data_IF_355216850847
#
_entry.id   IF_355216850847
#
_cell.length_a   1.000
_cell.length_b   1.000
_cell.length_c   1.000
_cell.angle_alpha   90.00
_cell.angle_beta   90.00
_cell.angle_gamma   90.00
#
_symmetry.space_group_name_H-M   'P 1'
#
loop_
_entity.id
_entity.type
_entity.pdbx_description
1 polymer ?
#
# COMPACT_ATOMS: atom_id res chain seq x y z
N UNK A 1 -14.56 0.39 -24.98
CA UNK A 1 -12.92 0.09 -24.66
C UNK A 1 -12.24 1.20 -25.12
N UNK A 2 -12.47 2.10 -26.05
CA UNK A 2 -11.78 3.36 -26.45
C UNK A 2 -12.11 4.20 -25.11
N UNK A 3 -13.60 4.62 -24.73
CA UNK A 3 -13.93 5.29 -23.58
C UNK A 3 -13.28 5.20 -22.45
N UNK A 4 -12.82 4.05 -22.16
CA UNK A 4 -12.13 3.46 -20.73
C UNK A 4 -10.81 3.54 -20.82
N UNK A 5 -10.34 3.63 -22.15
CA UNK A 5 -8.67 3.58 -21.86
C UNK A 5 -8.81 5.28 -22.09
N UNK A 6 -8.86 5.94 -22.49
CA UNK A 6 -9.39 7.76 -22.56
C UNK A 6 -9.30 8.06 -21.10
N UNK A 7 -9.61 6.87 -19.89
CA UNK A 7 -10.02 7.57 -18.56
C UNK A 7 -8.78 7.51 -17.59
N UNK A 8 -7.88 6.25 -18.33
CA UNK A 8 -6.90 5.77 -17.17
C UNK A 8 -5.38 5.86 -17.73
N UNK A 9 -4.42 6.18 -17.37
CA UNK A 9 -3.13 6.15 -17.87
C UNK A 9 -2.42 5.45 -16.46
N UNK A 10 -0.91 4.45 -16.54
CA UNK A 10 -0.13 4.04 -16.12
C UNK A 10 0.84 4.95 -14.98
N UNK A 11 0.57 5.26 -13.99
CA UNK A 11 1.38 5.72 -13.17
C UNK A 11 2.45 4.92 -12.24
N UNK A 12 3.45 5.15 -11.77
CA UNK A 12 4.56 4.71 -10.45
C UNK A 12 5.43 5.73 -9.58
N UNK A 13 5.95 4.38 -8.62
CA UNK A 13 7.19 5.61 -8.17
C UNK A 13 8.04 4.35 -7.89
N UNK A 14 9.40 4.19 -8.06
CA UNK A 14 10.30 3.17 -8.24
C UNK A 14 11.25 3.95 -6.85
N UNK A 15 11.07 3.18 -5.35
CA UNK A 15 11.63 3.05 -4.56
C UNK A 15 13.60 2.18 -4.72
N UNK A 16 14.15 3.06 -4.06
CA UNK A 16 15.37 2.22 -3.35
C UNK A 16 16.14 2.53 -2.39
N UNK A 17 17.08 2.02 -1.25
CA UNK A 17 17.13 2.18 0.21
C UNK A 17 18.89 1.26 0.36
N UNK A 18 19.47 1.83 0.57
CA UNK A 18 20.56 0.74 1.10
C UNK A 18 20.08 -0.20 2.09
N UNK A 19 20.94 -1.65 1.86
CA UNK A 19 20.88 -2.67 2.65
C UNK A 19 21.00 -2.66 3.97
N UNK A 20 20.16 -3.09 4.76
CA UNK A 20 20.81 -2.37 6.41
C UNK A 20 21.14 -4.10 6.51
N UNK A 21 21.73 -4.76 6.27
CA UNK A 21 22.33 -6.19 7.11
C UNK A 21 23.23 -7.00 5.62
N UNK A 22 23.98 -7.35 5.93
CA UNK A 22 24.90 -8.36 4.67
C UNK A 22 24.92 -9.62 5.57
N UNK A 23 24.73 -10.58 4.49
CA UNK A 23 25.20 -12.45 4.81
C UNK A 23 26.75 -12.56 5.61
N UNK A 24 26.70 -13.06 6.68
CA UNK A 24 27.73 -12.90 7.23
C UNK A 24 28.12 -14.54 7.46
N UNK A 25 28.73 -14.94 6.48
CA UNK A 25 29.42 -16.17 6.24
C UNK A 25 30.27 -16.81 7.04
N UNK A 26 31.53 -16.56 7.89
CA UNK A 26 32.38 -16.35 8.44
C UNK A 26 31.54 -16.76 10.04
N UNK A 27 30.86 -16.03 10.48
CA UNK A 27 30.05 -16.43 11.56
C UNK A 27 28.97 -17.65 11.19
N UNK A 28 28.32 -17.74 10.42
CA UNK A 28 27.81 -19.08 9.84
C UNK A 28 28.84 -20.36 9.93
N UNK A 29 29.74 -20.13 9.22
CA UNK A 29 30.79 -21.07 9.76
C UNK A 29 30.92 -21.90 10.66
N UNK A 30 31.96 -20.95 11.82
CA UNK A 30 31.77 -20.89 13.21
C UNK A 30 30.43 -21.87 14.21
N UNK A 31 29.73 -21.14 13.91
CA UNK A 31 28.52 -21.89 14.31
C UNK A 31 28.11 -23.52 13.77
N UNK A 32 27.96 -23.19 12.43
CA UNK A 32 28.15 -24.67 12.09
C UNK A 32 29.13 -26.09 12.33
N UNK A 33 30.18 -25.39 12.37
CA UNK A 33 31.43 -26.14 13.14
C UNK A 33 30.96 -26.13 14.94
N UNK A 34 30.48 -25.48 15.40
CA UNK A 34 30.12 -25.65 16.80
C UNK A 34 29.09 -26.87 17.08
N UNK A 35 28.17 -26.94 16.11
CA UNK A 35 26.97 -27.87 15.78
C UNK A 35 27.18 -28.86 15.18
N UNK A 36 28.24 -28.98 14.89
CA UNK A 36 28.75 -30.11 14.22
C UNK A 36 28.12 -30.53 12.62
N UNK A 37 27.02 -29.53 12.10
CA UNK A 37 26.86 -28.81 10.97
C UNK A 37 27.61 -28.31 9.81
N UNK A 38 27.20 -28.62 8.74
CA UNK A 38 28.24 -28.13 7.22
C UNK A 38 26.74 -27.32 6.38
N UNK A 39 26.83 -25.85 6.50
CA UNK A 39 25.83 -25.41 5.39
C UNK A 39 24.11 -24.82 5.48
N UNK A 40 24.10 -25.66 6.71
CA UNK A 40 22.76 -24.99 7.46
C UNK A 40 22.30 -24.20 8.17
N UNK A 41 23.34 -23.13 8.85
CA UNK A 41 23.21 -21.79 9.75
C UNK A 41 23.44 -20.71 8.03
N UNK A 42 22.37 -19.89 8.45
CA UNK A 42 22.73 -18.54 7.67
C UNK A 42 22.54 -17.48 9.21
N UNK A 43 24.04 -16.64 8.64
CA UNK A 43 23.85 -15.54 10.04
C UNK A 43 23.78 -14.15 8.86
N UNK A 44 22.80 -12.83 9.38
CA UNK A 44 23.18 -12.07 9.16
C UNK A 44 23.88 -11.03 9.98
N UNK A 45 24.82 -10.24 9.38
CA UNK A 45 24.96 -8.80 10.28
C UNK A 45 24.37 -7.86 9.82
N UNK A 46 24.37 -6.73 11.11
CA UNK A 46 23.13 -5.75 11.33
C UNK A 46 24.36 -4.44 10.51
N UNK A 47 24.42 -4.19 8.92
CA UNK A 47 25.72 -3.28 9.11
C UNK A 47 25.27 -1.75 9.74
N UNK A 48 24.12 -1.01 9.24
CA UNK A 48 23.42 0.13 10.02
C UNK A 48 21.64 -0.23 11.15
N UNK A 49 22.17 0.63 12.34
CA UNK A 49 20.54 0.16 12.80
C UNK A 49 19.08 0.18 11.82
N UNK A 50 18.60 -0.28 12.00
CA UNK A 50 17.18 0.01 11.32
C UNK A 50 16.74 1.22 11.69
N UNK A 51 16.56 1.68 13.43
CA UNK A 51 15.78 3.12 13.49
C UNK A 51 16.26 4.08 12.48
N UNK A 52 17.73 3.75 12.28
CA UNK A 52 18.52 5.65 11.64
C UNK A 52 17.47 5.82 10.52
N UNK A 53 16.65 4.83 9.86
CA UNK A 53 15.85 4.84 8.52
C UNK A 53 14.40 4.87 8.83
N UNK A 54 14.39 4.96 10.11
CA UNK A 54 12.59 5.04 10.63
C UNK A 54 12.20 6.05 9.75
N UNK A 55 12.21 7.16 9.56
CA UNK A 55 11.87 8.41 8.98
C UNK A 55 10.86 8.36 7.59
N UNK A 56 12.45 7.88 6.91
CA UNK A 56 12.15 7.62 5.19
C UNK A 56 11.72 6.09 5.88
N UNK A 57 11.20 5.02 6.27
CA UNK A 57 10.57 4.32 5.45
C UNK A 57 8.98 4.56 6.00
N UNK A 58 8.61 5.52 7.26
CA UNK A 58 7.64 5.66 7.41
C UNK A 58 6.60 6.32 6.24
N UNK A 59 7.72 7.46 5.74
CA UNK A 59 7.44 8.24 4.33
C UNK A 59 6.90 7.33 3.32
N UNK A 60 7.69 6.36 3.02
CA UNK A 60 7.44 5.13 2.17
C UNK A 60 6.21 4.35 2.60
N UNK A 61 6.01 3.96 3.80
CA UNK A 61 4.83 3.37 3.64
C UNK A 61 3.53 4.01 3.76
N UNK A 62 3.82 5.29 4.46
CA UNK A 62 2.54 6.62 4.14
C UNK A 62 2.23 6.88 2.35
N UNK A 63 2.90 7.09 1.41
CA UNK A 63 3.14 6.90 -0.04
C UNK A 63 2.23 5.78 -0.44
N UNK A 64 2.89 4.37 -0.26
CA UNK A 64 2.11 3.14 -0.35
C UNK A 64 0.84 3.40 0.09
N UNK A 65 0.50 3.46 1.25
CA UNK A 65 -1.02 3.41 1.44
C UNK A 65 -1.88 4.51 0.29
N UNK A 66 -1.05 5.62 0.48
CA UNK A 66 -1.97 6.73 -0.64
C UNK A 66 -1.95 6.64 -1.84
N UNK A 67 -0.93 5.89 -2.51
CA UNK A 67 -0.73 5.36 -4.18
C UNK A 67 -1.71 3.76 -3.99
N UNK A 68 -1.97 3.29 -3.00
CA UNK A 68 -3.27 2.00 -2.69
C UNK A 68 -4.33 2.35 -3.05
N UNK A 69 -4.87 3.69 -2.64
CA UNK A 69 -5.97 4.22 -2.38
C UNK A 69 -6.63 4.95 -3.78
N UNK A 70 -5.84 5.26 -4.66
CA UNK A 70 -5.52 6.21 -6.06
C UNK A 70 -5.23 5.24 -7.28
N UNK A 71 -4.58 4.00 -7.22
CA UNK A 71 -4.14 3.35 -8.41
C UNK A 71 -3.98 2.03 -8.16
N UNK A 72 -5.22 1.40 -9.19
CA UNK A 72 -4.94 -0.62 -9.10
C UNK A 72 -3.78 -1.05 -9.62
N UNK A 73 -2.96 -1.48 -8.92
CA UNK A 73 -2.17 -2.78 -9.67
C UNK A 73 -2.34 -3.12 -11.26
N UNK A 74 -1.50 -2.88 -12.03
CA UNK A 74 -1.65 -3.89 -13.34
C UNK A 74 -0.50 -4.34 -14.22
N UNK A 75 -0.65 -5.41 -14.44
CA UNK A 75 0.14 -6.73 -14.69
C UNK A 75 1.18 -6.44 -15.68
N UNK A 76 0.37 -5.68 -16.57
CA UNK A 76 1.27 -5.61 -18.10
C UNK A 76 1.99 -4.18 -18.00
N UNK A 77 2.19 -3.58 -16.74
CA UNK A 77 3.13 -2.38 -16.11
C UNK A 77 3.89 -2.91 -15.84
N UNK A 78 4.94 -1.85 -15.88
CA UNK A 78 6.33 -2.20 -15.14
C UNK A 78 6.10 -2.81 -13.62
N UNK A 79 6.52 -3.38 -13.11
CA UNK A 79 7.37 -3.50 -11.50
C UNK A 79 7.27 -2.20 -10.42
N UNK A 80 5.99 -1.78 -9.95
CA UNK A 80 5.59 -0.59 -9.07
C UNK A 80 4.69 0.44 -9.88
N UNK A 81 4.53 -0.29 -10.53
CA UNK A 81 3.34 0.94 -11.45
C UNK A 81 1.94 -0.03 -11.43
N UNK A 82 0.72 0.93 -11.75
CA UNK A 82 -0.63 0.61 -11.83
C UNK A 82 -0.98 1.93 -12.80
N UNK A 83 -2.79 1.69 -12.92
CA UNK A 83 -3.78 2.78 -13.46
C UNK A 83 -4.29 3.31 -12.74
N UNK A 84 -4.45 4.56 -12.82
CA UNK A 84 -5.36 5.45 -12.49
C UNK A 84 -6.01 6.22 -13.09
N UNK A 85 -7.43 6.93 -12.59
CA UNK A 85 -8.38 7.99 -13.48
C UNK A 85 -7.54 8.85 -13.96
N UNK A 86 -7.50 9.51 -15.20
CA UNK A 86 -7.07 10.87 -15.42
C UNK A 86 -7.46 12.34 -14.63
N UNK A 87 -8.63 11.87 -14.31
CA UNK A 87 -9.24 13.10 -13.24
C UNK A 87 -8.36 12.99 -12.19
N UNK A 88 -7.57 11.96 -11.80
CA UNK A 88 -6.66 11.82 -10.24
C UNK A 88 -5.58 12.13 -10.27
N UNK A 89 -4.94 12.13 -11.70
CA UNK A 89 -3.61 12.11 -12.05
C UNK A 89 -3.14 13.63 -11.62
N UNK A 90 -3.94 14.97 -11.78
CA UNK A 90 -3.52 15.96 -10.78
C UNK A 90 -3.03 16.10 -9.29
N UNK A 91 -4.15 15.41 -8.64
CA UNK A 91 -3.91 14.88 -7.05
C UNK A 91 -2.37 14.17 -6.66
N UNK A 92 -2.64 13.02 -7.41
CA UNK A 92 -1.72 12.15 -7.31
C UNK A 92 -0.13 12.70 -7.49
N UNK A 93 -0.06 13.72 -8.73
CA UNK A 93 0.99 14.23 -9.06
C UNK A 93 1.41 15.58 -7.75
N UNK A 94 0.47 16.13 -6.98
CA UNK A 94 0.25 17.25 -6.46
C UNK A 94 1.25 16.29 -5.00
N UNK A 95 0.62 14.99 -4.77
CA UNK A 95 0.71 13.82 -3.36
C UNK A 95 1.90 13.63 -3.55
N UNK A 96 2.84 13.25 -4.79
CA UNK A 96 4.06 12.95 -4.92
C UNK A 96 4.66 13.92 -4.68
N UNK A 97 5.09 14.96 -5.31
CA UNK A 97 5.83 16.43 -4.59
C UNK A 97 5.98 16.25 -3.88
N UNK A 98 4.67 16.33 -2.89
CA UNK A 98 4.45 16.56 -1.28
C UNK A 98 5.87 15.68 -0.75
N UNK A 99 5.55 13.87 -0.80
CA UNK A 99 6.16 13.38 -0.09
C UNK A 99 7.68 13.03 -1.23
N UNK A 100 7.80 13.13 -1.94
CA UNK A 100 9.44 13.62 -2.63
C UNK A 100 10.29 14.47 -1.73
N UNK A 101 9.66 15.44 -1.29
CA UNK A 101 10.30 16.67 -0.78
C UNK A 101 11.05 15.96 0.87
N UNK A 102 9.60 15.48 1.38
CA UNK A 102 10.30 15.13 2.41
C UNK A 102 10.95 13.73 2.92
N UNK A 103 10.76 12.89 1.61
CA UNK A 103 11.75 11.87 1.16
C UNK A 103 12.99 12.67 1.18
N UNK A 104 13.29 13.79 -0.06
CA UNK A 104 15.07 14.24 0.79
C UNK A 104 15.24 14.33 1.17
N UNK A 105 14.60 15.22 2.05
CA UNK A 105 14.69 16.00 3.61
C UNK A 105 15.32 15.01 4.55
N UNK A 106 14.66 13.80 4.94
CA UNK A 106 15.18 12.68 5.42
C UNK A 106 15.93 11.83 5.29
N UNK A 107 16.58 11.96 3.58
CA UNK A 107 17.45 11.91 2.94
C UNK A 107 18.73 12.46 3.80
N UNK A 108 18.56 13.37 3.29
CA UNK A 108 19.26 14.65 3.66
C UNK A 108 20.04 14.93 4.71
N UNK A 109 19.13 14.49 5.57
CA UNK A 109 19.21 14.31 7.19
C UNK A 109 20.25 13.12 7.68
N UNK A 110 19.83 11.88 7.57
CA UNK A 110 20.74 10.78 7.16
C UNK A 110 21.95 10.81 6.86
N UNK A 111 22.10 11.41 5.80
CA UNK A 111 23.38 11.22 4.87
C UNK A 111 24.44 12.62 5.62
N UNK A 112 23.61 13.25 6.30
CA UNK A 112 24.45 14.43 7.06
C UNK A 112 24.77 13.77 8.39
N UNK A 113 24.31 12.68 8.85
CA UNK A 113 24.65 11.62 9.97
C UNK A 113 25.32 10.53 9.74
N UNK A 114 25.80 9.95 8.89
CA UNK A 114 26.72 9.40 7.87
C UNK A 114 27.77 8.70 8.94
N UNK A 115 28.90 9.52 8.79
CA UNK A 115 30.20 9.37 9.56
C UNK A 115 29.98 8.81 11.24
N UNK A 116 28.65 9.72 12.00
CA UNK A 116 28.17 9.10 12.99
C UNK A 116 27.64 7.49 13.28
N UNK A 117 26.81 7.52 12.10
CA UNK A 117 26.40 5.87 11.67
C UNK A 117 26.94 5.10 11.41
N UNK A 118 28.23 5.26 10.80
CA UNK A 118 29.29 4.26 10.56
C UNK A 118 30.03 4.16 12.03
N UNK A 119 30.49 5.26 12.95
CA UNK A 119 31.06 4.52 14.09
C UNK A 119 30.52 3.64 14.97
N UNK A 120 29.19 4.04 14.96
CA UNK A 120 28.04 3.23 15.60
C UNK A 120 28.11 2.01 15.13
N UNK A 121 28.31 1.85 14.26
CA UNK A 121 28.36 0.49 13.24
C UNK A 121 29.62 -0.32 13.77
N UNK A 122 30.56 0.07 13.83
CA UNK A 122 32.01 -0.06 14.24
C UNK A 122 32.07 -0.32 15.93
N UNK A 123 31.33 0.38 16.46
CA UNK A 123 31.21 -0.19 18.02
C UNK A 123 30.01 -1.57 17.96
N UNK A 124 29.03 -1.51 17.23
CA UNK A 124 28.29 -2.56 17.23
C UNK A 124 28.73 -4.01 17.09
N UNK A 125 29.45 -3.72 15.89
CA UNK A 125 29.69 -5.08 14.87
C UNK A 125 31.70 -5.51 15.34
N UNK A 126 32.35 -4.50 16.55
CA UNK A 126 33.62 -4.66 17.11
C UNK A 126 33.99 -5.71 15.89
N UNK A 127 35.22 -6.79 15.93
CA UNK A 127 35.78 -7.45 15.39
C UNK A 127 35.35 -7.77 14.13
N UNK A 128 33.74 -7.76 13.69
CA UNK A 128 33.22 -8.18 12.42
C UNK A 128 33.03 -7.11 11.89
N UNK A 129 33.06 -5.50 12.10
CA UNK A 129 33.11 -4.77 11.41
C UNK A 129 33.82 -4.52 9.95
N UNK A 130 33.32 -3.99 8.73
CA UNK A 130 34.39 -4.12 7.82
C UNK A 130 33.91 -2.90 6.81
N UNK A 131 34.55 -2.34 6.88
CA UNK A 131 34.47 -0.81 6.35
C UNK A 131 33.92 -1.20 4.63
N UNK A 132 34.47 -1.81 3.96
CA UNK A 132 34.09 -2.19 2.63
C UNK A 132 32.49 -2.99 2.75
N UNK A 133 31.93 -3.27 3.50
CA UNK A 133 30.38 -3.52 3.78
C UNK A 133 29.65 -2.32 3.67
N UNK A 134 29.70 -1.12 3.41
CA UNK A 134 29.47 0.37 3.65
C UNK A 134 29.81 0.81 2.57
N UNK A 135 29.00 1.60 1.97
CA UNK A 135 29.35 2.96 1.14
C UNK A 135 30.04 3.72 1.51
N UNK A 136 31.33 4.15 0.52
CA UNK A 136 32.73 4.74 1.01
C UNK A 136 32.58 5.96 1.75
N UNK A 137 31.24 6.96 1.13
CA UNK A 137 31.20 7.99 1.65
C UNK A 137 29.76 8.50 1.78
N UNK A 138 29.35 9.81 1.91
CA UNK A 138 27.96 10.12 2.13
C UNK A 138 27.31 10.54 0.52
N UNK A 139 28.36 10.98 -0.33
CA UNK A 139 27.82 10.69 -1.41
C UNK A 139 27.00 9.43 -2.49
N UNK A 140 28.33 8.63 -2.04
CA UNK A 140 27.90 7.10 -1.98
C UNK A 140 26.52 6.57 -1.93
N UNK A 141 26.39 6.34 -0.71
CA UNK A 141 25.17 6.89 0.30
C UNK A 141 24.24 7.14 -0.41
N UNK A 142 23.95 8.49 -0.34
CA UNK A 142 22.80 9.11 -0.47
C UNK A 142 22.48 8.61 -2.29
N UNK A 143 23.16 8.19 -3.05
CA UNK A 143 23.06 7.41 -4.25
C UNK A 143 22.43 6.57 -4.33
N UNK A 144 22.21 5.55 -3.10
CA UNK A 144 21.39 4.32 -2.75
C UNK A 144 19.95 4.54 -2.70
N UNK A 145 19.39 5.97 -2.15
CA UNK A 145 18.38 6.19 -2.17
C UNK A 145 17.64 6.67 -3.41
N UNK A 146 16.29 6.36 -3.69
CA UNK A 146 15.64 6.55 -4.71
C UNK A 146 14.00 6.38 -4.57
N UNK A 147 13.35 8.01 -4.64
CA UNK A 147 11.97 8.03 -4.74
C UNK A 147 12.03 8.59 -6.34
N UNK A 148 11.94 7.96 -7.29
CA UNK A 148 11.63 8.37 -8.09
C UNK A 148 10.38 8.16 -8.96
N UNK A 149 9.49 8.85 -9.50
CA UNK A 149 8.71 8.70 -10.41
C UNK A 149 8.54 8.06 -12.19
N UNK A 150 8.04 7.36 -12.15
CA UNK A 150 7.81 6.89 -13.73
C UNK A 150 6.71 7.74 -14.81
N UNK A 151 7.07 8.28 -15.30
CA UNK A 151 6.36 9.48 -15.99
C UNK A 151 5.22 8.34 -16.50
N UNK A 152 4.49 9.57 -16.44
CA UNK A 152 2.93 8.78 -16.90
C UNK A 152 2.61 8.61 -18.14
N UNK A 153 2.44 7.51 -19.10
CA UNK A 153 1.82 7.00 -20.35
C UNK A 153 0.68 6.58 -19.99
N UNK A 154 -0.05 6.87 -21.64
CA UNK A 154 -1.32 5.90 -21.58
C UNK A 154 -1.39 4.53 -21.75
N UNK A 155 -2.29 3.91 -21.48
CA UNK A 155 -2.35 2.33 -22.10
C UNK A 155 -2.22 1.97 -23.74
N UNK A 156 -1.14 1.76 -23.99
CA UNK A 156 -1.30 1.28 -25.19
C UNK A 156 -2.63 0.57 -26.11
N UNK A 157 -2.47 1.45 -27.15
CA UNK A 157 -3.84 0.74 -28.22
C UNK A 157 -3.01 -0.28 -28.70
N UNK A 158 -3.35 -1.39 -28.90
CA UNK A 158 -3.42 -2.66 -29.68
C UNK A 158 -3.89 -2.51 -30.70
N UNK A 159 -4.46 -1.97 -31.84
CA UNK A 159 -4.69 -1.29 -33.02
C UNK A 159 -3.77 -0.95 -33.22
N UNK A 160 -2.94 0.06 -32.47
CA UNK A 160 -1.53 0.51 -33.25
C UNK A 160 -0.80 -0.50 -33.37
N UNK A 161 -0.40 -1.65 -32.83
CA UNK A 161 0.27 -2.79 -33.68
C UNK A 161 -0.57 -3.58 -34.73
N UNK A 162 -1.27 -2.97 -35.53
CA UNK A 162 -2.00 -3.92 -36.43
C UNK A 162 -1.51 -4.01 -37.40
N UNK A 163 -0.30 -4.02 -37.86
CA UNK A 163 1.00 -4.02 -38.68
C UNK A 163 1.83 -5.15 -38.25
N UNK A 164 1.69 -5.58 -37.01
CA UNK A 164 2.17 -7.15 -36.18
C UNK A 164 1.89 -7.79 -35.48
N UNK A 165 0.41 -7.75 -35.70
CA UNK A 165 -0.57 -8.52 -34.70
C UNK A 165 -1.77 -8.87 -35.58
N UNK A 166 -2.62 -10.05 -35.79
CA UNK A 166 -3.43 -10.64 -36.68
C UNK A 166 -4.80 -10.01 -35.68
N UNK A 167 -6.33 -9.64 -36.16
CA UNK A 167 -7.42 -9.05 -35.68
C UNK A 167 -7.66 -9.59 -34.22
N UNK A 168 -7.68 -11.31 -33.94
CA UNK A 168 -7.77 -11.64 -33.20
C UNK A 168 -7.13 -11.77 -32.24
N UNK A 169 -5.68 -11.66 -32.44
CA UNK A 169 -4.47 -11.18 -31.30
C UNK A 169 -4.61 -9.52 -30.63
N UNK A 170 -5.31 -8.69 -31.71
CA UNK A 170 -5.65 -7.71 -30.41
C UNK A 170 -6.88 -7.91 -29.90
N UNK A 171 -7.75 -8.52 -30.15
CA UNK A 171 -9.24 -8.65 -29.69
C UNK A 171 -8.95 -9.34 -28.30
N UNK A 172 -7.81 -10.35 -28.52
CA UNK A 172 -7.48 -10.71 -27.24
C UNK A 172 -7.00 -9.94 -26.34
N UNK A 173 -5.85 -9.08 -26.49
CA UNK A 173 -5.48 -8.15 -25.66
C UNK A 173 -6.39 -7.43 -25.42
N UNK A 174 -7.21 -6.92 -26.25
CA UNK A 174 -8.64 -5.79 -25.64
C UNK A 174 -9.23 -6.57 -24.05
N UNK A 175 -9.49 -7.63 -24.86
CA UNK A 175 -10.28 -8.35 -23.71
C UNK A 175 -9.41 -8.88 -22.23
N UNK A 176 -8.11 -8.80 -22.58
CA UNK A 176 -7.31 -9.30 -21.17
C UNK A 176 -7.51 -7.73 -20.50
N UNK A 177 -7.13 -6.53 -21.29
CA UNK A 177 -7.09 -5.46 -20.33
C UNK A 177 -8.19 -5.17 -19.82
N UNK A 178 -9.55 -5.23 -20.37
CA UNK A 178 -10.99 -5.08 -19.85
C UNK A 178 -10.95 -6.38 -18.78
N UNK A 179 -10.46 -7.33 -18.76
CA UNK A 179 -11.03 -8.01 -17.38
C UNK A 179 -9.89 -8.01 -16.23
N UNK A 180 -8.91 -7.23 -16.98
CA UNK A 180 -7.90 -6.82 -15.48
C UNK A 180 -8.48 -5.47 -14.63
N UNK A 181 -9.44 -4.48 -15.53
CA UNK A 181 -9.57 -3.52 -15.07
C UNK A 181 -10.72 -4.13 -14.24
N UNK A 182 -12.01 -4.80 -14.76
CA UNK A 182 -13.11 -5.32 -13.96
C UNK A 182 -12.83 -6.22 -12.79
N UNK A 183 -11.28 -6.83 -13.04
CA UNK A 183 -11.28 -7.53 -11.56
C UNK A 183 -10.22 -6.51 -10.75
N UNK A 184 -9.77 -5.81 -10.82
CA UNK A 184 -9.76 -4.63 -10.33
C UNK A 184 -10.46 -4.15 -9.58
N UNK A 185 -11.83 -3.58 -9.97
CA UNK A 185 -12.91 -3.23 -9.56
C UNK A 185 -13.37 -4.00 -8.13
N UNK A 186 -13.34 -5.46 -8.88
CA UNK A 186 -13.65 -6.44 -8.16
C UNK A 186 -13.13 -6.97 -6.63
N UNK A 187 -11.69 -6.63 -6.83
CA UNK A 187 -10.52 -7.06 -5.53
C UNK A 187 -11.08 -5.69 -4.53
N UNK A 188 -11.58 -4.47 -4.78
CA UNK A 188 -12.18 -3.17 -3.95
C UNK A 188 -13.41 -3.55 -3.88
N UNK A 189 -14.28 -3.96 -4.29
CA UNK A 189 -15.38 -4.22 -3.56
C UNK A 189 -15.47 -5.19 -2.28
N UNK A 190 -14.23 -6.45 -3.13
CA UNK A 190 -14.06 -7.19 -1.81
C UNK A 190 -13.57 -6.74 -0.66
N UNK A 191 -12.22 -6.34 -0.37
CA UNK A 191 -11.96 -5.48 0.38
C UNK A 191 -12.64 -4.21 1.04
N UNK A 192 -13.70 -3.81 0.51
CA UNK A 192 -14.76 -3.07 0.86
C UNK A 192 -15.63 -3.61 1.98
N UNK A 193 -16.11 -5.05 1.57
CA UNK A 193 -16.86 -5.65 2.02
C UNK A 193 -16.53 -5.98 3.53
N UNK A 194 -15.26 -7.12 2.77
CA UNK A 194 -14.79 -7.38 4.08
C UNK A 194 -14.42 -6.09 5.55
N UNK A 195 -14.16 -4.99 4.98
CA UNK A 195 -13.57 -3.90 6.07
C UNK A 195 -15.27 -3.13 6.64
N UNK A 196 -16.36 -3.70 5.93
CA UNK A 196 -17.96 -3.02 6.37
C UNK A 196 -17.71 -4.62 7.80
N UNK A 197 -17.96 -5.83 7.57
CA UNK A 197 -17.89 -6.77 8.00
C UNK A 197 -17.18 -6.60 9.26
N UNK A 198 -16.21 -6.25 9.33
CA UNK A 198 -14.93 -6.40 10.20
C UNK A 198 -15.48 -5.08 11.79
N UNK A 199 -16.30 -3.75 10.59
CA UNK A 199 -17.15 -2.98 11.63
C UNK A 199 -18.38 -3.53 12.43
N UNK A 200 -18.90 -4.25 11.69
CA UNK A 200 -20.07 -4.78 12.37
C UNK A 200 -19.47 -5.98 13.25
N UNK A 201 -19.20 -6.77 13.22
CA UNK A 201 -18.23 -7.52 14.20
C UNK A 201 -17.57 -7.28 15.26
N UNK A 202 -17.11 -6.38 14.92
CA UNK A 202 -16.59 -5.30 15.91
C UNK A 202 -17.52 -4.26 17.13
N UNK A 203 -18.56 -3.81 16.24
CA UNK A 203 -19.47 -3.35 16.98
C UNK A 203 -20.50 -4.37 17.98
N UNK A 204 -21.20 -4.93 17.05
CA UNK A 204 -21.41 -5.87 18.21
C UNK A 204 -20.40 -7.09 18.68
N UNK A 205 -19.46 -7.54 19.04
CA UNK A 205 -18.78 -7.98 19.93
C UNK A 205 -18.21 -6.87 20.83
N UNK A 206 -18.31 -5.59 20.98
CA UNK A 206 -18.04 -4.86 22.10
C UNK A 206 -19.59 -4.66 22.43
N UNK A 207 -20.92 -4.55 21.74
CA UNK A 207 -22.35 -4.75 22.59
C UNK A 207 -22.57 -6.12 23.62
N UNK A 208 -22.08 -7.20 22.84
CA UNK A 208 -22.35 -8.45 23.96
C UNK A 208 -20.96 -8.44 25.11
N UNK A 209 -19.88 -8.33 24.56
CA UNK A 209 -19.34 -7.72 25.62
C UNK A 209 -19.44 -6.75 26.86
N UNK A 210 -19.77 -5.40 27.05
CA UNK A 210 -20.71 -4.63 27.72
C UNK A 210 -21.47 -5.68 28.57
N UNK A 211 -22.51 -6.09 28.04
CA UNK A 211 -23.77 -6.89 28.61
C UNK A 211 -23.29 -8.16 29.61
N UNK A 212 -22.09 -8.57 29.29
CA UNK A 212 -21.02 -9.51 30.32
C UNK A 212 -19.95 -8.98 31.00
N UNK A 213 -20.20 -7.81 31.30
CA UNK A 213 -19.17 -7.08 32.50
C UNK A 213 -17.79 -7.15 31.53
N UNK A 214 -17.24 -7.47 30.37
CA UNK A 214 -16.25 -7.58 30.04
C UNK A 214 -15.74 -6.44 29.68
N UNK A 215 -14.10 -6.08 28.98
CA UNK A 215 -13.59 -4.90 28.47
C UNK A 215 -12.85 -5.36 27.52
N UNK A 216 -13.64 -5.37 26.24
CA UNK A 216 -13.32 -5.29 25.02
C UNK A 216 -13.15 -4.07 24.38
N UNK A 217 -12.30 -3.85 23.62
CA UNK A 217 -12.44 -2.20 22.69
C UNK A 217 -12.29 -3.12 21.06
N UNK A 218 -12.70 -1.78 20.56
CA UNK A 218 -12.39 -1.54 19.35
C UNK A 218 -11.69 -0.27 19.11
N UNK A 219 -11.09 0.28 18.09
CA UNK A 219 -9.97 1.36 17.93
C UNK A 219 -10.91 1.97 16.43
N UNK A 220 -10.35 3.71 16.95
CA UNK A 220 -10.78 4.40 15.84
C UNK A 220 -10.05 4.00 14.26
N UNK A 221 -9.42 3.07 14.01
CA UNK A 221 -8.66 2.31 12.93
C UNK A 221 -9.91 1.84 12.42
N UNK A 222 -10.57 0.75 12.54
CA UNK A 222 -12.04 0.45 12.41
C UNK A 222 -12.89 1.19 11.55
N UNK A 223 -12.77 2.45 11.53
CA UNK A 223 -13.82 2.96 11.03
C UNK A 223 -12.95 3.95 10.35
N UNK A 224 -12.01 4.41 10.41
CA UNK A 224 -10.93 4.73 9.48
C UNK A 224 -10.41 4.03 7.96
N UNK A 225 -10.23 2.43 8.47
CA UNK A 225 -10.21 1.02 7.79
C UNK A 225 -11.33 1.17 6.45
N UNK A 226 -12.63 1.73 7.11
CA UNK A 226 -14.09 1.84 6.03
C UNK A 226 -14.08 3.17 5.05
N UNK A 227 -13.55 4.02 5.87
CA UNK A 227 -13.42 5.43 4.88
C UNK A 227 -12.53 5.10 4.10
N UNK A 228 -11.52 4.79 3.85
CA UNK A 228 -10.20 4.51 3.39
C UNK A 228 -10.79 3.14 1.96
N UNK A 229 -11.75 2.82 2.28
CA UNK A 229 -12.19 1.54 1.51
C UNK A 229 -13.22 2.39 0.53
N UNK A 230 -14.14 3.22 1.54
CA UNK A 230 -15.11 3.86 0.41
C UNK A 230 -14.63 4.92 -0.64
N UNK A 231 -13.06 5.74 -0.11
CA UNK A 231 -12.18 6.51 -1.03
C UNK A 231 -11.72 5.51 -2.00
N UNK A 232 -11.31 4.41 -1.81
CA UNK A 232 -10.32 3.76 -2.60
C UNK A 232 -11.61 3.36 -4.04
N UNK A 233 -12.82 3.28 -3.45
CA UNK A 233 -14.08 2.69 -4.54
C UNK A 233 -14.12 3.63 -5.21
N UNK A 234 -14.32 4.80 -4.95
CA UNK A 234 -14.66 6.36 -6.10
C UNK A 234 -13.02 6.24 -6.91
N UNK A 235 -11.72 6.39 -6.34
CA UNK A 235 -10.88 6.25 -6.84
C UNK A 235 -10.76 5.46 -8.38
N UNK A 236 -10.96 3.92 -8.18
CA UNK A 236 -10.67 2.23 -8.66
C UNK A 236 -12.30 2.14 -9.77
N UNK A 237 -13.16 3.03 -9.47
CA UNK A 237 -14.45 2.82 -10.20
C UNK A 237 -14.25 3.33 -11.58
N UNK A 238 -13.13 2.80 -11.99
CA UNK A 238 -13.02 3.05 -13.67
C UNK A 238 -14.10 3.14 -14.89
N UNK A 239 -14.70 2.14 -14.86
CA UNK A 239 -15.49 2.21 -15.50
C UNK A 239 -16.96 2.68 -15.24
N UNK A 240 -16.86 3.87 -14.45
CA UNK A 240 -18.18 4.95 -13.27
C UNK A 240 -19.30 4.28 -13.41
N UNK A 241 -19.27 2.33 -12.55
CA UNK A 241 -20.25 1.88 -12.73
C UNK A 241 -20.94 2.46 -11.38
N UNK A 242 -22.34 3.04 -11.75
CA UNK A 242 -23.48 3.07 -10.95
C UNK A 242 -23.85 2.84 -9.65
N UNK A 243 -23.44 1.30 -9.31
CA UNK A 243 -23.69 0.46 -8.08
C UNK A 243 -22.52 0.41 -7.32
N UNK A 244 -21.04 0.51 -7.75
CA UNK A 244 -20.08 1.00 -7.34
C UNK A 244 -20.15 2.10 -6.29
N UNK A 245 -20.54 3.38 -7.20
CA UNK A 245 -20.89 4.64 -6.90
C UNK A 245 -22.07 5.03 -5.70
N UNK A 246 -22.81 3.98 -5.52
CA UNK A 246 -23.94 3.80 -4.79
C UNK A 246 -23.22 3.33 -3.45
N UNK A 247 -22.97 2.41 -3.77
CA UNK A 247 -21.72 1.58 -2.21
C UNK A 247 -21.11 2.39 -1.47
N UNK A 248 -20.24 3.48 -2.30
CA UNK A 248 -19.39 4.44 -1.72
C UNK A 248 -20.04 5.18 -0.90
N UNK A 249 -21.05 5.98 -1.93
CA UNK A 249 -22.06 7.00 -0.90
C UNK A 249 -22.59 6.65 0.54
N UNK A 250 -23.83 5.36 0.37
CA UNK A 250 -23.64 5.14 1.45
C UNK A 250 -22.76 4.47 2.50
N UNK A 251 -21.42 4.22 2.20
CA UNK A 251 -20.72 3.81 3.26
C UNK A 251 -19.92 5.06 3.84
N UNK A 252 -19.75 6.24 3.20
CA UNK A 252 -19.79 7.58 3.41
C UNK A 252 -20.81 8.31 4.12
N UNK A 253 -21.76 7.97 4.06
CA UNK A 253 -23.06 8.21 4.85
C UNK A 253 -23.09 7.65 6.12
N UNK A 254 -23.15 6.50 5.80
CA UNK A 254 -23.22 5.81 7.34
C UNK A 254 -21.90 6.32 7.97
N UNK A 255 -20.81 6.48 7.74
CA UNK A 255 -19.77 7.41 8.88
C UNK A 255 -20.09 8.33 9.19
N UNK A 256 -20.75 9.56 8.81
CA UNK A 256 -20.79 10.82 8.43
C UNK A 256 -21.23 11.00 10.21
N UNK A 257 -20.24 11.65 10.75
CA UNK A 257 -20.26 12.34 12.29
C UNK A 257 -20.18 10.86 13.18
N UNK A 258 -20.19 10.10 12.81
CA UNK A 258 -20.02 8.53 13.49
C UNK A 258 -18.20 8.25 13.92
N UNK A 259 -17.77 7.89 15.25
CA UNK A 259 -16.73 7.59 15.85
C UNK A 259 -16.19 6.35 16.42
N UNK A 260 -14.99 6.26 16.64
CA UNK A 260 -15.19 4.71 17.77
C UNK A 260 -15.39 5.32 18.94
N UNK A 261 -15.46 6.73 19.61
CA UNK A 261 -15.64 7.19 20.60
C UNK A 261 -17.19 7.19 20.89
N UNK A 262 -17.72 8.29 20.12
CA UNK A 262 -19.32 8.28 20.08
C UNK A 262 -20.05 7.25 20.26
N UNK A 263 -19.59 5.99 19.27
CA UNK A 263 -20.49 4.83 19.17
C UNK A 263 -20.21 4.07 20.57
N UNK A 264 -18.70 3.72 21.21
CA UNK A 264 -18.91 3.49 22.49
C UNK A 264 -19.85 3.75 23.63
N UNK A 265 -19.76 5.63 23.40
CA UNK A 265 -20.32 6.24 24.55
C UNK A 265 -21.76 6.33 24.20
N UNK A 266 -22.46 5.62 22.96
CA UNK A 266 -24.37 5.67 22.68
C UNK A 266 -24.76 4.40 22.42
N UNK A 267 -25.42 4.42 22.94
CA UNK A 267 -25.71 2.77 22.29
C UNK A 267 -26.66 2.60 21.18
N UNK A 268 -27.31 4.01 20.49
CA UNK A 268 -28.30 3.93 19.82
C UNK A 268 -27.41 4.57 18.24
N UNK A 269 -26.81 5.44 19.02
CA UNK A 269 -25.53 4.88 17.70
C UNK A 269 -25.19 4.11 17.24
N UNK A 270 -24.35 3.43 18.17
CA UNK A 270 -23.92 2.02 17.79
C UNK A 270 -24.73 1.50 17.22
N UNK A 271 -26.02 1.19 17.57
CA UNK A 271 -26.86 0.26 16.91
C UNK A 271 -27.88 1.00 15.69
N UNK A 272 -27.56 2.24 15.41
CA UNK A 272 -27.51 2.93 14.13
C UNK A 272 -26.77 2.53 12.80
N UNK A 273 -24.87 2.63 13.24
CA UNK A 273 -24.79 2.30 12.54
C UNK A 273 -23.80 0.65 11.85
N UNK A 274 -24.94 -0.09 13.20
CA UNK A 274 -24.87 -1.30 12.88
C UNK A 274 -25.84 -1.77 11.74
N UNK A 275 -26.97 -0.95 11.83
CA UNK A 275 -27.82 -1.34 11.25
C UNK A 275 -27.78 -0.71 9.54
N UNK A 276 -27.07 0.67 9.41
CA UNK A 276 -26.94 0.82 8.69
C UNK A 276 -25.51 0.14 7.56
N UNK A 277 -24.79 -0.38 8.45
CA UNK A 277 -23.90 -1.64 7.60
C UNK A 277 -24.42 -2.75 7.22
N UNK A 278 -25.39 -3.55 7.64
CA UNK A 278 -25.74 -4.41 7.46
C UNK A 278 -26.80 -4.21 6.69
N UNK A 279 -27.28 -3.29 6.22
CA UNK A 279 -27.90 -3.20 5.00
C UNK A 279 -27.14 -2.62 3.76
N UNK A 280 -26.13 -1.87 4.25
CA UNK A 280 -25.02 -1.74 2.79
C UNK A 280 -24.60 -3.26 2.12
N UNK A 281 -24.28 -4.35 3.12
CA UNK A 281 -24.18 -5.56 2.76
C UNK A 281 -25.37 -6.30 2.20
N UNK A 282 -26.51 -6.10 2.57
CA UNK A 282 -27.17 -7.20 2.29
C UNK A 282 -28.11 -6.52 1.09
N UNK A 283 -28.13 -5.50 0.50
CA UNK A 283 -28.48 -4.94 -0.61
C UNK A 283 -28.19 -4.01 -1.48
N UNK A 284 -26.92 -3.99 -1.68
CA UNK A 284 -25.95 -3.30 -2.12
C UNK A 284 -24.79 -4.15 -2.93
N UNK A 285 -23.95 -5.13 -1.51
CA UNK A 285 -23.15 -5.96 -2.28
C UNK A 285 -23.80 -7.02 -2.71
N UNK A 286 -24.92 -8.02 -2.41
CA UNK A 286 -25.35 -8.90 -2.89
C UNK A 286 -25.21 -8.60 -4.53
N UNK A 287 -25.64 -7.69 -5.38
CA UNK A 287 -25.95 -7.41 -6.06
C UNK A 287 -24.48 -7.95 -7.41
N UNK A 288 -23.42 -8.01 -6.55
CA UNK A 288 -22.09 -7.83 -6.89
C UNK A 288 -21.62 -9.54 -6.69
N UNK A 289 -22.53 -10.70 -6.34
CA UNK A 289 -22.24 -11.74 -5.71
C UNK A 289 -21.68 -12.63 -4.29
N UNK A 290 -22.00 -10.64 -3.35
CA UNK A 290 -21.22 -11.02 -1.72
C UNK A 290 -22.06 -11.24 -0.68
#
# INVERSE_FOLDING_TARGET
MSKLRNQVVVVGVEFGKPSLSKKDNKSAEIIDRAVGGSGAVKVNKTLIDTKSLSSIVAIESEWKKFHNTMVSPFKRAPRGCGIIKVSNLTEWESKYRGFRRDWEREVDAFCDNYDSIIEESKIRQGSNFNAGDLPSNREAMRARFKFEKVQPYALENPEDLSFALSDEEIDNIKQEVSNEIMNSIKDSLSDSYSKIKHLIDALEGYQKSIAKGDKTYYKQATFDNVKEAADALDNLNFADHEGVTEIQKKMRDMLRGHTAKSTKDDEAERKTVINEAKDIVKKNFSAFGY
#
